data_IF_001150519748
#
_entry.id   IF_001150519748
#
_cell.length_a   1.000
_cell.length_b   1.000
_cell.length_c   1.000
_cell.angle_alpha   90.00
_cell.angle_beta   90.00
_cell.angle_gamma   90.00
#
_symmetry.space_group_name_H-M   'P 1'
#
loop_
_entity.id
_entity.type
_entity.pdbx_description
1 polymer ?
#
# COMPACT_ATOMS: atom_id res chain seq x y z
N UNK A 1 -15.28 -1.77 -1.24
CA UNK A 1 -13.61 -2.57 -1.62
C UNK A 1 -12.67 -2.00 -0.54
N UNK A 2 -12.06 -2.87 0.42
CA UNK A 2 -11.38 -2.94 1.20
C UNK A 2 -10.07 -2.64 1.32
N UNK A 3 -8.99 -1.30 1.89
CA UNK A 3 -8.01 -1.34 1.56
C UNK A 3 -7.02 -1.70 2.46
N UNK A 4 -5.98 -2.54 2.56
CA UNK A 4 -5.14 -2.83 3.43
C UNK A 4 -3.86 -2.27 2.95
N UNK A 5 -3.21 -1.01 4.16
CA UNK A 5 -2.45 -0.63 3.99
C UNK A 5 -0.83 -1.09 4.79
N UNK A 6 0.23 -1.58 4.00
CA UNK A 6 1.35 -2.36 4.66
C UNK A 6 1.89 -1.03 4.72
N UNK A 7 2.70 -1.04 6.10
CA UNK A 7 4.14 -0.09 6.14
C UNK A 7 5.07 -0.50 6.51
N UNK A 8 6.19 -0.34 6.13
CA UNK A 8 7.61 -0.41 5.84
C UNK A 8 8.66 0.90 6.13
N UNK A 9 9.05 0.22 7.77
CA UNK A 9 9.97 1.49 7.85
C UNK A 9 11.77 1.03 7.20
N UNK A 10 12.65 2.26 7.50
CA UNK A 10 13.72 2.43 6.99
C UNK A 10 14.55 1.19 8.16
N UNK A 11 15.79 1.00 7.73
CA UNK A 11 16.51 -0.31 9.03
C UNK A 11 17.64 0.53 10.20
N UNK A 12 17.95 -0.11 10.55
CA UNK A 12 18.66 0.26 11.93
C UNK A 12 17.94 0.06 13.24
N UNK A 13 17.88 0.48 14.35
CA UNK A 13 17.02 1.10 15.32
C UNK A 13 16.02 1.07 15.17
N UNK A 14 14.94 1.59 14.53
CA UNK A 14 13.74 1.86 14.18
C UNK A 14 12.88 0.18 14.75
N UNK A 15 12.20 0.34 15.47
CA UNK A 15 10.87 -0.59 15.94
C UNK A 15 9.10 -0.26 14.85
N UNK A 16 8.46 -1.42 14.85
CA UNK A 16 7.69 -1.34 14.22
C UNK A 16 6.73 0.36 15.05
N UNK A 17 5.80 0.58 14.27
CA UNK A 17 5.42 2.15 14.41
C UNK A 17 6.33 3.30 14.28
N UNK A 18 7.66 3.49 14.17
CA UNK A 18 8.71 4.83 13.81
C UNK A 18 9.04 4.49 12.15
N UNK A 19 9.50 6.16 12.60
CA UNK A 19 10.25 6.49 11.08
C UNK A 19 11.55 7.02 11.64
N UNK A 20 11.38 7.53 12.79
CA UNK A 20 13.12 7.57 13.21
C UNK A 20 12.83 8.09 14.75
N UNK A 21 13.79 7.94 15.49
CA UNK A 21 14.00 8.28 17.17
C UNK A 21 14.36 9.78 17.20
N UNK A 22 14.83 10.07 16.57
CA UNK A 22 15.47 11.52 16.39
C UNK A 22 14.22 12.24 16.29
N UNK A 23 13.71 11.92 15.03
CA UNK A 23 12.38 12.92 14.08
C UNK A 23 11.47 12.68 16.03
N UNK A 24 11.40 11.80 16.61
CA UNK A 24 10.53 11.48 17.61
C UNK A 24 10.18 12.93 18.53
N UNK A 25 11.79 12.62 18.90
CA UNK A 25 12.42 13.31 19.86
C UNK A 25 12.45 15.02 19.49
N UNK A 26 12.71 15.42 18.64
CA UNK A 26 12.81 16.97 18.35
C UNK A 26 11.32 17.48 17.41
N UNK A 27 10.93 16.53 16.71
CA UNK A 27 9.75 16.79 15.64
C UNK A 27 8.52 15.98 16.25
N UNK A 28 8.49 15.19 17.14
CA UNK A 28 7.05 14.58 18.29
C UNK A 28 6.89 13.84 17.18
N UNK A 29 5.63 12.89 17.71
CA UNK A 29 5.06 11.59 17.49
C UNK A 29 4.29 11.78 16.06
N UNK A 30 3.97 13.68 15.69
CA UNK A 30 3.41 13.60 14.17
C UNK A 30 4.40 13.09 12.98
N UNK A 31 5.48 13.31 13.50
CA UNK A 31 6.55 13.56 12.31
C UNK A 31 7.28 12.35 12.10
N UNK A 32 7.98 11.74 13.56
CA UNK A 32 8.62 10.39 13.60
C UNK A 32 8.07 9.28 13.67
N UNK A 33 6.58 9.13 13.68
CA UNK A 33 6.09 7.59 14.18
C UNK A 33 5.03 7.77 12.65
N UNK A 34 4.66 6.08 12.46
CA UNK A 34 3.80 5.73 11.91
C UNK A 34 2.15 5.87 12.33
N UNK A 35 2.01 6.58 13.01
CA UNK A 35 0.64 6.77 13.79
C UNK A 35 -0.10 7.62 12.86
N UNK A 36 0.15 8.47 11.98
CA UNK A 36 -0.59 9.71 10.87
C UNK A 36 -1.05 8.77 10.17
N UNK A 37 -0.30 8.01 9.65
CA UNK A 37 -0.52 6.84 8.52
C UNK A 37 -1.27 5.70 8.69
N UNK A 38 -1.55 5.15 10.06
CA UNK A 38 -2.46 4.14 10.64
C UNK A 38 -3.72 4.95 10.77
N UNK A 39 -3.80 6.46 11.14
CA UNK A 39 -4.81 7.09 11.31
C UNK A 39 -5.42 7.81 10.33
N UNK A 40 -4.80 7.69 9.16
CA UNK A 40 -5.44 8.01 7.71
C UNK A 40 -6.00 6.76 7.15
N UNK A 41 -5.44 5.82 7.34
CA UNK A 41 -5.40 4.62 6.60
C UNK A 41 -7.44 4.45 7.21
N UNK A 42 -7.14 4.42 8.48
CA UNK A 42 -8.42 3.44 9.33
C UNK A 42 -9.70 4.67 9.47
N UNK A 43 -9.06 5.58 8.96
CA UNK A 43 -10.32 6.96 8.77
C UNK A 43 -11.00 6.97 7.47
N UNK A 44 -9.82 6.03 6.43
CA UNK A 44 -10.50 5.91 5.18
C UNK A 44 -10.86 3.98 4.97
N UNK A 45 -11.65 4.01 6.24
CA UNK A 45 -11.97 2.81 6.42
C UNK A 45 -11.30 1.46 5.69
N UNK A 46 -9.61 1.01 5.76
CA UNK A 46 -8.91 0.44 5.42
C UNK A 46 -8.61 -0.13 6.85
N UNK A 47 -7.75 -1.54 6.61
CA UNK A 47 -7.09 -2.05 7.56
C UNK A 47 -5.34 -1.35 7.30
N UNK A 48 -4.21 -1.89 8.57
CA UNK A 48 -3.18 -1.73 8.56
C UNK A 48 -2.46 -2.73 9.03
N UNK A 49 -1.62 -3.03 8.17
CA UNK A 49 -0.49 -3.93 8.89
C UNK A 49 0.64 -3.22 9.19
N UNK A 50 1.46 -2.73 9.93
CA UNK A 50 2.74 -2.26 10.49
C UNK A 50 4.08 -4.06 10.89
N UNK A 51 4.61 -3.40 10.19
CA UNK A 51 6.06 -4.37 10.05
C UNK A 51 7.18 -4.25 10.34
N UNK A 52 6.90 -4.99 11.63
CA UNK A 52 8.88 -4.94 11.93
C UNK A 52 10.32 -5.21 11.13
N UNK A 53 11.15 -4.94 10.13
CA UNK A 53 11.43 -5.81 9.45
C UNK A 53 13.21 -5.50 9.75
N UNK A 54 13.41 -4.88 11.52
CA UNK A 54 14.67 -4.97 11.96
C UNK A 54 14.34 -5.93 13.03
N UNK A 55 13.69 -6.28 13.33
CA UNK A 55 13.08 -7.44 14.94
C UNK A 55 13.87 -8.85 14.17
N UNK A 56 14.71 -9.57 13.61
CA UNK A 56 14.89 -10.15 12.94
C UNK A 56 15.85 -11.45 14.00
N UNK A 57 15.95 -11.02 15.59
CA UNK A 57 16.88 -11.63 16.67
C UNK A 57 15.89 -11.60 17.39
N UNK A 58 15.58 -13.31 17.74
CA UNK A 58 15.27 -13.70 19.34
C UNK A 58 16.14 -13.92 20.38
N UNK A 59 16.42 -13.21 21.81
CA UNK A 59 17.43 -13.59 22.49
C UNK A 59 16.96 -14.43 23.15
N UNK A 60 17.84 -16.04 23.11
CA UNK A 60 17.65 -17.80 23.53
C UNK A 60 17.27 -17.73 24.69
N UNK A 61 17.62 -16.69 25.59
CA UNK A 61 17.43 -16.69 26.91
C UNK A 61 16.15 -16.49 27.49
N UNK A 62 15.11 -15.42 26.53
CA UNK A 62 14.12 -14.92 26.67
C UNK A 62 13.30 -16.19 26.14
N UNK A 63 13.47 -17.02 25.05
CA UNK A 63 12.48 -18.10 24.30
C UNK A 63 12.18 -18.75 25.78
N UNK A 64 13.48 -19.61 25.84
CA UNK A 64 13.79 -20.21 27.54
C UNK A 64 12.60 -19.79 28.14
N UNK A 65 12.78 -18.53 28.91
CA UNK A 65 11.89 -17.95 29.92
C UNK A 65 10.21 -18.06 29.48
N UNK A 66 9.91 -17.55 27.74
CA UNK A 66 8.65 -17.84 27.20
C UNK A 66 8.16 -19.22 27.52
N UNK A 67 9.35 -20.42 26.94
CA UNK A 67 8.65 -21.27 26.85
C UNK A 67 8.15 -21.81 28.24
N UNK A 68 8.90 -21.43 29.52
CA UNK A 68 8.47 -21.52 30.70
C UNK A 68 7.74 -20.86 31.42
N UNK A 69 7.43 -19.99 30.57
CA UNK A 69 5.93 -19.56 31.13
C UNK A 69 4.78 -19.87 30.68
N UNK A 70 4.66 -19.91 29.00
CA UNK A 70 3.48 -20.82 28.16
C UNK A 70 3.55 -22.50 28.65
N UNK A 71 4.20 -22.76 29.33
CA UNK A 71 3.97 -24.44 29.52
C UNK A 71 3.38 -24.27 30.72
N UNK A 72 3.65 -23.50 31.83
CA UNK A 72 3.13 -22.78 33.19
C UNK A 72 1.65 -23.03 33.18
N UNK A 73 1.09 -22.17 32.38
CA UNK A 73 -0.37 -22.11 31.90
C UNK A 73 -1.42 -22.76 31.68
N UNK A 74 -1.22 -23.95 31.02
CA UNK A 74 -1.86 -24.96 30.74
C UNK A 74 -2.92 -25.47 31.98
N UNK A 75 -2.09 -25.54 33.21
CA UNK A 75 -2.74 -26.06 34.40
C UNK A 75 -3.97 -25.36 35.20
N UNK A 76 -4.43 -24.54 34.19
CA UNK A 76 -5.60 -23.58 35.09
C UNK A 76 -7.23 -23.64 34.00
N UNK A 77 -8.08 -23.97 34.51
CA UNK A 77 -9.24 -24.28 33.96
C UNK A 77 -9.81 -23.01 33.60
N UNK A 78 -10.19 -22.43 33.03
CA UNK A 78 -10.84 -20.94 32.23
C UNK A 78 -12.51 -20.82 32.73
N UNK A 79 -12.99 -19.68 32.94
CA UNK A 79 -13.77 -19.48 31.82
C UNK A 79 -14.01 -18.33 31.29
N UNK A 80 -13.89 -17.85 30.10
CA UNK A 80 -14.65 -16.26 29.35
C UNK A 80 -13.64 -14.72 29.59
N UNK A 81 -13.82 -14.54 28.73
CA UNK A 81 -13.89 -13.77 26.97
C UNK A 81 -12.93 -14.07 26.21
N UNK A 82 -12.95 -14.27 25.17
CA UNK A 82 -12.30 -14.03 23.95
C UNK A 82 -12.95 -12.56 23.76
N UNK A 83 -11.91 -11.53 24.35
CA UNK A 83 -12.10 -10.50 23.50
C UNK A 83 -12.14 -10.23 21.96
N UNK A 84 -13.60 -10.36 21.82
CA UNK A 84 -13.35 -10.23 20.53
C UNK A 84 -13.50 -8.65 19.97
N UNK A 85 -12.63 -8.61 19.66
CA UNK A 85 -12.36 -7.06 19.71
C UNK A 85 -13.69 -7.01 17.82
N UNK A 86 -14.63 -6.01 17.67
CA UNK A 86 -15.19 -6.22 16.35
C UNK A 86 -14.63 -6.53 15.19
N UNK A 87 -14.25 -7.27 14.00
CA UNK A 87 -13.90 -7.16 13.23
C UNK A 87 -13.97 -5.83 12.14
N UNK A 88 -13.31 -4.50 12.38
CA UNK A 88 -13.76 -3.21 12.16
C UNK A 88 -13.62 -3.37 10.53
N UNK A 89 -15.50 -3.10 10.41
CA UNK A 89 -14.99 -3.15 8.82
C UNK A 89 -15.56 -4.74 7.96
N UNK A 90 -16.22 -5.14 8.13
CA UNK A 90 -16.12 -6.30 7.36
C UNK A 90 -17.82 -6.95 7.75
N UNK A 91 -18.84 -7.31 6.53
CA UNK A 91 -20.32 -7.59 7.17
C UNK A 91 -20.36 -9.42 7.04
N UNK A 92 -19.19 -10.12 6.22
CA UNK A 92 -18.87 -11.26 5.86
C UNK A 92 -18.00 -12.31 5.86
N UNK A 93 -17.36 -13.22 5.83
CA UNK A 93 -16.26 -13.83 5.83
C UNK A 93 -15.63 -13.80 4.15
N UNK A 94 -16.45 -13.60 3.42
CA UNK A 94 -16.17 -13.38 1.86
C UNK A 94 -15.23 -11.90 1.99
N UNK A 95 -15.25 -11.19 2.49
CA UNK A 95 -15.42 -9.81 2.67
C UNK A 95 -13.71 -9.77 2.61
N UNK A 96 -12.93 -11.18 3.56
CA UNK A 96 -12.02 -11.27 4.28
C UNK A 96 -10.71 -11.48 3.15
N UNK A 97 -11.66 -11.57 1.85
CA UNK A 97 -10.99 -11.99 1.04
C UNK A 97 -10.67 -11.24 -0.36
N UNK A 98 -10.90 -10.19 -0.11
CA UNK A 98 -11.22 -9.40 -1.35
C UNK A 98 -10.45 -8.01 -0.69
N UNK A 99 -9.24 -8.02 -0.18
CA UNK A 99 -8.25 -6.65 -0.13
C UNK A 99 -7.57 -6.75 -1.36
N UNK A 100 -7.51 -4.99 -1.52
CA UNK A 100 -6.47 -4.48 -1.68
C UNK A 100 -5.29 -3.76 -1.17
N UNK A 101 -4.11 -5.02 -1.87
CA UNK A 101 -3.00 -4.33 -0.72
C UNK A 101 -1.76 -2.99 -1.32
N UNK A 102 -2.35 -1.90 -0.72
CA UNK A 102 -1.26 -0.71 -0.54
C UNK A 102 0.29 -1.14 0.28
N UNK A 103 1.22 -0.49 -0.49
CA UNK A 103 2.59 -0.44 0.47
C UNK A 103 2.89 1.06 0.65
N UNK A 104 3.38 1.54 1.90
CA UNK A 104 4.23 2.82 2.48
C UNK A 104 5.52 2.00 2.32
N UNK A 105 6.60 2.71 1.71
CA UNK A 105 7.79 1.89 2.02
C UNK A 105 8.70 2.82 2.09
N UNK A 106 9.76 3.05 3.43
CA UNK A 106 10.46 4.47 3.44
C UNK A 106 12.09 3.82 3.39
N UNK A 107 13.29 4.62 2.94
CA UNK A 107 14.11 4.36 2.78
C UNK A 107 14.31 2.73 2.30
N UNK A 108 15.25 1.65 2.91
CA UNK A 108 15.51 0.54 3.09
C UNK A 108 14.36 -0.05 2.84
N UNK A 109 13.32 0.00 3.39
CA UNK A 109 11.90 -0.71 3.66
C UNK A 109 11.40 -0.73 2.39
N UNK A 110 11.98 0.05 1.46
CA UNK A 110 11.41 0.03 -0.48
C UNK A 110 12.23 -0.89 -0.98
N UNK A 111 13.62 -0.73 -0.82
CA UNK A 111 14.50 -2.26 -1.22
C UNK A 111 14.36 -3.48 -0.54
N UNK A 112 13.58 -3.57 0.16
CA UNK A 112 12.99 -4.58 0.55
C UNK A 112 11.10 -4.94 0.34
N UNK A 113 10.77 -4.06 -0.24
CA UNK A 113 9.41 -4.23 -0.95
C UNK A 113 10.11 -4.81 -2.70
N UNK A 114 10.97 -4.04 -3.19
CA UNK A 114 11.22 -4.79 -4.35
C UNK A 114 11.65 -5.90 -4.76
N UNK A 115 12.37 -6.37 -3.81
CA UNK A 115 13.17 -7.61 -3.26
C UNK A 115 12.07 -8.63 -2.90
N UNK A 116 10.45 -8.43 -2.32
CA UNK A 116 9.86 -9.35 -2.26
C UNK A 116 8.92 -9.40 -3.44
N UNK A 117 8.64 -8.47 -4.24
CA UNK A 117 8.45 -8.33 -5.26
C UNK A 117 8.92 -9.01 -6.68
N UNK A 118 10.17 -9.62 -6.36
CA UNK A 118 11.51 -10.64 -7.34
C UNK A 118 11.02 -11.70 -7.35
N UNK A 119 10.95 -11.91 -5.52
CA UNK A 119 10.70 -13.20 -4.79
C UNK A 119 9.33 -13.73 -5.30
N UNK A 120 8.14 -13.16 -5.35
CA UNK A 120 7.16 -13.17 -5.39
C UNK A 120 6.31 -12.71 -6.38
N UNK A 121 6.45 -12.64 -7.74
CA UNK A 121 5.81 -11.71 -8.78
C UNK A 121 4.76 -11.90 -8.60
N UNK A 122 3.72 -13.25 -8.81
CA UNK A 122 2.36 -13.37 -9.40
C UNK A 122 2.00 -12.82 -7.99
N UNK A 123 1.97 -13.38 -7.02
CA UNK A 123 1.44 -12.94 -5.97
C UNK A 123 1.29 -11.03 -5.90
N UNK A 124 2.48 -11.08 -5.69
CA UNK A 124 2.74 -9.04 -5.28
C UNK A 124 1.85 -8.66 -6.36
N UNK A 125 2.24 -9.04 -7.55
CA UNK A 125 1.05 -8.22 -8.52
C UNK A 125 0.30 -8.19 -9.07
N UNK A 126 -0.35 -9.32 -8.49
CA UNK A 126 -1.50 -9.61 -8.30
C UNK A 126 -2.91 -9.03 -7.36
N UNK A 127 -2.41 -8.65 -5.64
CA UNK A 127 -2.94 -8.08 -4.74
C UNK A 127 -2.38 -7.32 -4.60
N UNK A 128 -1.38 -6.40 -4.74
CA UNK A 128 -0.87 -4.76 -4.75
C UNK A 128 -1.32 -4.03 -5.95
N UNK A 129 -1.79 -3.25 -5.21
CA UNK A 129 -2.53 -2.29 -6.53
C UNK A 129 -1.43 -0.68 -6.77
N UNK A 130 -0.81 -0.54 -5.37
CA UNK A 130 -0.51 0.69 -4.99
C UNK A 130 1.29 0.41 -4.21
N UNK A 131 2.09 1.28 -4.88
CA UNK A 131 3.49 1.33 -3.57
C UNK A 131 3.62 2.98 -3.59
N UNK A 132 3.64 3.28 -2.71
CA UNK A 132 4.18 4.79 -2.22
C UNK A 132 5.91 4.75 -1.33
N UNK A 133 6.88 4.86 -2.54
CA UNK A 133 8.06 5.10 -1.68
C UNK A 133 8.26 6.15 -1.53
N UNK A 134 9.17 6.30 -0.54
CA UNK A 134 9.84 7.44 0.11
C UNK A 134 11.48 7.44 0.70
N UNK A 135 11.91 8.21 -0.52
CA UNK A 135 13.15 8.06 -0.31
C UNK A 135 13.90 6.80 0.11
N UNK A 136 13.99 6.30 -1.13
CA UNK A 136 14.16 4.63 -0.84
C UNK A 136 15.41 4.75 -1.36
N UNK A 137 16.48 3.63 -1.06
CA UNK A 137 17.07 3.02 -1.20
C UNK A 137 17.09 1.79 -2.55
N UNK A 138 16.16 1.63 -2.93
CA UNK A 138 15.95 0.67 -4.47
C UNK A 138 16.90 1.25 -5.46
N UNK A 139 16.93 0.34 -6.34
CA UNK A 139 17.71 0.58 -8.02
C UNK A 139 16.75 0.26 -8.84
N UNK A 140 15.98 0.41 -9.57
CA UNK A 140 14.86 -0.49 -10.40
C UNK A 140 15.81 -1.26 -11.10
N UNK A 141 16.92 -0.90 -11.81
CA UNK A 141 17.56 -1.72 -12.60
C UNK A 141 18.32 -2.61 -12.34
N UNK A 142 19.14 -2.72 -11.07
CA UNK A 142 19.94 -3.05 -10.72
C UNK A 142 19.20 -4.63 -10.47
N UNK A 143 17.98 -4.26 -9.26
CA UNK A 143 17.14 -4.98 -8.55
C UNK A 143 15.91 -6.09 -9.73
N UNK A 144 15.51 -5.66 -10.82
CA UNK A 144 14.51 -6.30 -11.75
C UNK A 144 15.52 -6.69 -12.68
N UNK A 145 16.92 -7.05 -12.67
CA UNK A 145 17.97 -7.87 -13.52
C UNK A 145 17.50 -7.56 -14.97
N UNK A 146 16.74 -6.74 -15.45
CA UNK A 146 16.11 -6.86 -17.10
C UNK A 146 14.80 -7.39 -17.45
N UNK A 147 14.16 -7.36 -16.17
CA UNK A 147 12.74 -8.30 -16.41
C UNK A 147 11.65 -6.92 -16.77
N UNK A 148 11.40 -6.69 -18.02
CA UNK A 148 10.48 -5.70 -18.37
C UNK A 148 9.04 -5.92 -17.91
N UNK A 149 8.65 -7.14 -17.49
CA UNK A 149 7.31 -7.11 -16.57
C UNK A 149 7.17 -6.45 -15.53
N UNK A 150 8.20 -6.34 -14.73
CA UNK A 150 8.14 -6.26 -13.39
C UNK A 150 8.89 -4.45 -13.23
N UNK A 151 9.60 -4.62 -14.69
CA UNK A 151 9.90 -2.84 -15.07
C UNK A 151 8.49 -1.84 -15.21
N UNK A 152 7.41 -2.19 -15.86
CA UNK A 152 6.28 -1.73 -16.85
C UNK A 152 5.28 -1.56 -15.64
N UNK A 153 5.23 -3.04 -14.62
CA UNK A 153 4.37 -2.77 -13.18
C UNK A 153 5.04 -1.85 -12.40
N UNK A 154 6.20 -1.80 -12.07
CA UNK A 154 6.40 -0.69 -10.98
C UNK A 154 6.14 0.46 -11.46
N UNK A 155 6.55 0.83 -12.81
CA UNK A 155 6.38 2.08 -13.40
C UNK A 155 4.73 2.16 -13.73
N UNK A 156 4.06 1.11 -13.37
CA UNK A 156 2.18 1.53 -13.24
C UNK A 156 1.83 1.77 -11.76
N UNK A 157 2.52 0.97 -11.06
CA UNK A 157 2.08 1.03 -9.75
C UNK A 157 3.20 1.24 -8.36
N UNK A 158 3.81 2.12 -8.54
CA UNK A 158 4.69 2.52 -7.64
C UNK A 158 5.44 4.21 -7.92
N UNK A 159 5.14 5.04 -6.86
CA UNK A 159 5.49 6.31 -6.85
C UNK A 159 6.04 6.98 -5.59
N UNK A 160 7.29 7.27 -6.15
CA UNK A 160 8.36 8.01 -5.49
C UNK A 160 8.51 9.27 -4.90
N UNK A 161 8.17 9.53 -3.30
CA UNK A 161 8.31 10.81 -3.19
C UNK A 161 10.08 10.90 -2.58
N UNK A 162 10.57 11.60 -3.19
CA UNK A 162 11.80 12.29 -2.81
C UNK A 162 12.08 13.17 -1.75
N UNK A 163 13.24 13.24 -1.26
CA UNK A 163 13.95 14.84 -0.95
C UNK A 163 14.26 15.86 -1.47
N UNK A 164 13.67 16.71 -1.76
CA UNK A 164 14.17 18.17 -2.94
C UNK A 164 13.32 19.18 -2.58
N UNK A 165 14.29 20.28 -3.09
CA UNK A 165 13.67 21.55 -2.55
C UNK A 165 12.11 22.42 -3.48
N UNK A 166 11.97 21.38 -4.73
CA UNK A 166 10.76 22.01 -5.14
C UNK A 166 9.58 21.38 -4.70
N UNK A 167 8.32 21.97 -4.90
CA UNK A 167 7.06 21.69 -4.28
C UNK A 167 6.60 20.14 -4.66
N UNK A 168 6.04 19.69 -3.15
CA UNK A 168 5.55 18.48 -3.40
C UNK A 168 4.27 17.87 -4.70
N UNK A 169 4.83 17.09 -4.75
CA UNK A 169 3.98 16.15 -6.11
C UNK A 169 4.71 17.05 -7.36
N UNK A 170 5.82 17.99 -7.39
CA UNK A 170 6.70 18.17 -8.62
C UNK A 170 7.49 17.15 -8.83
N UNK A 171 7.80 16.79 -10.61
CA UNK A 171 8.16 15.71 -10.77
C UNK A 171 9.54 15.92 -10.65
N UNK A 172 10.91 14.96 -9.99
CA UNK A 172 12.48 15.33 -10.46
C UNK A 172 13.25 14.81 -11.36
N UNK A 173 12.81 14.51 -12.20
CA UNK A 173 13.22 14.84 -13.79
C UNK A 173 13.85 13.32 -14.21
N UNK A 174 13.38 12.12 -13.46
CA UNK A 174 13.90 10.84 -14.63
C UNK A 174 13.22 10.54 -15.69
N UNK A 175 14.28 11.14 -17.15
CA UNK A 175 13.64 10.94 -17.93
C UNK A 175 13.52 9.24 -18.50
N UNK A 176 14.08 8.56 -17.84
CA UNK A 176 14.09 7.16 -18.22
C UNK A 176 12.84 6.32 -18.53
N UNK A 177 12.12 5.83 -19.60
CA UNK A 177 10.73 5.39 -20.24
C UNK A 177 10.26 4.09 -18.99
N UNK A 178 11.58 3.66 -18.48
CA UNK A 178 10.94 2.25 -17.38
C UNK A 178 11.21 2.24 -15.83
N UNK A 179 11.46 3.76 -15.48
CA UNK A 179 11.85 4.18 -13.63
C UNK A 179 11.00 3.98 -12.93
N UNK A 180 11.12 4.00 -11.66
CA UNK A 180 9.88 4.26 -10.93
C UNK A 180 9.56 6.19 -11.28
N UNK A 181 8.20 6.27 -11.34
CA UNK A 181 7.92 7.71 -11.13
C UNK A 181 8.34 8.41 -9.71
N UNK A 182 9.34 9.59 -10.29
CA UNK A 182 9.53 9.88 -9.13
C UNK A 182 9.01 11.75 -8.97
N UNK A 183 8.88 11.85 -7.14
CA UNK A 183 8.12 13.32 -7.33
C UNK A 183 8.84 14.14 -6.29
N UNK A 184 8.89 15.02 -6.10
CA UNK A 184 9.38 16.04 -4.98
C UNK A 184 8.61 15.17 -3.68
N UNK A 185 9.22 15.20 -2.26
CA UNK A 185 8.25 15.02 -0.73
C UNK A 185 8.52 16.30 -0.49
N UNK A 186 8.50 17.56 -0.85
CA UNK A 186 8.41 18.72 -0.16
C UNK A 186 9.04 19.39 0.79
N UNK A 187 10.26 18.51 0.96
CA UNK A 187 11.30 18.85 1.98
C UNK A 187 12.65 18.63 1.37
N UNK A 188 13.70 19.30 1.95
CA UNK A 188 15.23 18.43 1.92
C UNK A 188 15.82 17.91 2.94
N UNK A 189 14.44 17.66 3.73
CA UNK A 189 14.69 16.43 5.49
C UNK A 189 14.81 15.22 5.28
N UNK A 190 15.26 14.43 5.12
CA UNK A 190 14.59 13.15 4.90
C UNK A 190 13.95 12.58 6.31
N UNK A 191 14.47 13.23 7.68
CA UNK A 191 13.33 12.58 8.51
C UNK A 191 12.00 13.57 8.63
N UNK A 192 11.75 14.13 7.79
CA UNK A 192 10.39 14.93 7.18
C UNK A 192 9.76 14.12 6.73
N UNK A 193 10.10 13.51 5.47
CA UNK A 193 9.67 13.49 4.28
C UNK A 193 8.47 12.22 4.52
N UNK A 194 8.43 11.22 5.44
CA UNK A 194 6.95 10.87 5.59
C UNK A 194 6.06 11.40 5.66
N UNK A 195 6.15 12.23 6.86
CA UNK A 195 5.38 13.21 7.16
C UNK A 195 4.98 14.51 6.22
N UNK A 196 5.90 14.89 5.36
CA UNK A 196 5.53 16.01 4.39
C UNK A 196 4.49 15.44 3.15
N UNK A 197 4.95 13.98 2.96
CA UNK A 197 4.40 13.06 1.40
C UNK A 197 3.15 13.04 2.00
N UNK A 198 2.55 12.32 3.18
CA UNK A 198 1.62 11.45 3.71
C UNK A 198 -0.32 11.74 3.00
N UNK A 199 -0.15 13.29 3.08
CA UNK A 199 -1.09 13.84 2.23
C UNK A 199 -1.64 13.42 0.31
N UNK A 200 -0.54 13.23 -0.04
CA UNK A 200 0.06 13.19 -1.33
C UNK A 200 -0.57 11.71 -1.74
N UNK A 201 0.50 10.54 -0.68
CA UNK A 201 0.72 9.80 -0.79
C UNK A 201 -0.85 8.64 -0.74
N UNK A 202 -2.02 9.27 0.59
CA UNK A 202 -3.23 8.71 0.29
C UNK A 202 -4.14 9.31 -0.59
N UNK A 203 -3.82 10.74 -1.38
CA UNK A 203 -4.39 11.08 -2.78
C UNK A 203 -3.84 10.02 -3.82
N UNK A 204 -2.86 9.58 -4.11
CA UNK A 204 -2.20 8.63 -4.88
C UNK A 204 -2.78 7.46 -5.00
N UNK A 205 -2.88 6.67 -3.25
CA UNK A 205 -3.52 5.36 -2.94
C UNK A 205 -5.31 5.53 -4.03
N UNK A 206 -5.59 6.47 -3.49
CA UNK A 206 -7.21 6.88 -3.79
C UNK A 206 -7.30 7.05 -5.53
N UNK A 207 -6.40 7.46 -5.91
CA UNK A 207 -6.83 7.84 -7.42
C UNK A 207 -6.19 6.42 -7.81
N UNK A 208 -5.53 5.46 -7.52
CA UNK A 208 -4.69 4.38 -8.47
C UNK A 208 -6.35 2.99 -8.08
N UNK A 209 -6.89 2.86 -6.65
CA UNK A 209 -7.76 2.70 -6.19
C UNK A 209 -8.72 2.58 -7.57
N UNK A 210 -8.95 3.95 -7.47
CA UNK A 210 -10.41 4.38 -8.75
C UNK A 210 -9.77 3.84 -9.81
N UNK A 211 -8.93 4.21 -10.84
CA UNK A 211 -8.36 3.40 -11.95
C UNK A 211 -9.02 2.13 -11.77
N UNK A 212 -8.48 1.58 -10.99
CA UNK A 212 -8.18 0.09 -11.55
C UNK A 212 -9.77 -0.61 -11.19
N UNK A 213 -11.02 0.12 -10.67
CA UNK A 213 -11.93 -0.28 -10.60
C UNK A 213 -12.27 0.52 -11.86
N UNK A 214 -12.04 1.43 -11.94
CA UNK A 214 -13.48 1.31 -13.70
C UNK A 214 -12.19 0.40 -14.99
N UNK A 215 -11.14 -0.16 -14.60
CA UNK A 215 -10.92 -0.82 -15.39
C UNK A 215 -11.66 -2.34 -15.38
N UNK A 216 -12.00 -2.65 -14.39
CA UNK A 216 -12.79 -4.11 -13.93
C UNK A 216 -14.18 -3.78 -14.21
N UNK A 217 -14.82 -2.66 -14.28
CA UNK A 217 -15.96 -2.61 -14.98
C UNK A 217 -15.90 -2.04 -16.37
N UNK A 218 -16.35 -3.07 -16.97
CA UNK A 218 -16.64 -3.13 -18.79
C UNK A 218 -17.51 -0.99 -18.88
N UNK A 219 -16.76 -0.71 -19.89
CA UNK A 219 -17.69 0.71 -20.06
C UNK A 219 -19.29 -0.24 -20.18
N UNK A 220 -20.32 0.16 -19.74
CA UNK A 220 -21.78 0.10 -19.75
C UNK A 220 -21.31 0.31 -21.19
N UNK A 221 -21.85 -0.44 -22.22
CA UNK A 221 -22.68 -0.38 -23.38
C UNK A 221 -23.76 0.26 -23.86
N UNK A 222 -23.90 1.25 -24.31
CA UNK A 222 -25.28 1.81 -24.45
C UNK A 222 -26.60 1.29 -24.60
N UNK A 223 -27.44 0.96 -23.31
CA UNK A 223 -28.35 0.54 -23.58
C UNK A 223 -29.55 0.57 -25.01
N UNK A 224 -29.22 -0.12 -25.70
CA UNK A 224 -29.71 -0.40 -27.32
C UNK A 224 -31.61 -0.60 -27.06
N UNK A 225 -32.61 0.51 -26.96
CA UNK A 225 -33.55 0.20 -26.74
C UNK A 225 -34.24 0.02 -28.23
N UNK A 226 -34.45 -1.33 -28.87
CA UNK A 226 -35.27 -1.58 -29.57
C UNK A 226 -36.95 -1.12 -29.26
N UNK A 227 -36.92 0.09 -29.71
CA UNK A 227 -38.75 0.13 -29.84
C UNK A 227 -38.76 -0.41 -30.91
N UNK A 228 -39.25 -1.40 -31.12
CA UNK A 228 -40.28 -2.09 -32.29
C UNK A 228 -41.64 -1.13 -33.29
N UNK A 229 -41.07 -0.39 -34.22
CA UNK A 229 -42.32 0.31 -34.93
C UNK A 229 -42.87 -1.03 -35.72
N UNK A 230 -43.86 -1.66 -35.51
CA UNK A 230 -44.48 -2.47 -36.16
C UNK A 230 -45.66 -1.49 -37.06
N UNK A 231 -45.83 -1.53 -38.18
CA UNK A 231 -46.84 -1.36 -38.96
C UNK A 231 -46.84 0.22 -40.06
N UNK A 232 -47.18 -0.18 -41.05
CA UNK A 232 -47.68 -0.95 -42.09
C UNK A 232 -47.62 -0.81 -43.60
N UNK A 233 -47.37 -1.42 -44.65
CA UNK A 233 -47.26 -1.49 -46.04
C UNK A 233 -48.46 -1.15 -46.34
N UNK A 234 -48.29 0.16 -47.56
CA UNK A 234 -49.40 0.32 -48.16
C UNK A 234 -48.97 0.62 -49.71
N UNK A 235 -49.08 -0.86 -50.41
CA UNK A 235 -49.02 -0.58 -51.99
C UNK A 235 -49.92 0.29 -52.56
N UNK A 236 -49.77 0.82 -53.32
CA UNK A 236 -50.56 1.49 -54.39
C UNK A 236 -49.51 1.86 -55.73
N UNK A 237 -50.23 0.68 -56.19
CA UNK A 237 -49.67 1.73 -58.07
C UNK A 237 -50.28 2.19 -58.78
N UNK A 238 -49.76 2.85 -60.10
CA UNK A 238 -50.55 3.43 -61.20
C UNK A 238 -50.82 5.15 -60.66
N UNK A 239 -50.73 5.69 -62.17
CA UNK A 239 -50.53 5.73 -63.24
C UNK A 239 -49.11 6.54 -63.81
#
# INVERSE_FOLDING_TARGET
>A
LYILVVLLQDHGVFRAGQWGQKTIIHEGLYHGTQIPFIKTALQSGGGVIVLNPNDNLIDLKVEEEWLNFALKEETHSAPQSPWLIPKRCSSSPEEHTVYNVAFVAHGYGGLVFINLLMQRKWEVMKKVYAVALIDSTHHTMHQTRGDLQVQEWIWQHCREWVTNSRPLDRPTGSLVKMDCPTVSAGTENYSLAPSSSLQAIFKYFRSALKAKTTVVLPPRSPILTRSVATKKGINKRSA
#
